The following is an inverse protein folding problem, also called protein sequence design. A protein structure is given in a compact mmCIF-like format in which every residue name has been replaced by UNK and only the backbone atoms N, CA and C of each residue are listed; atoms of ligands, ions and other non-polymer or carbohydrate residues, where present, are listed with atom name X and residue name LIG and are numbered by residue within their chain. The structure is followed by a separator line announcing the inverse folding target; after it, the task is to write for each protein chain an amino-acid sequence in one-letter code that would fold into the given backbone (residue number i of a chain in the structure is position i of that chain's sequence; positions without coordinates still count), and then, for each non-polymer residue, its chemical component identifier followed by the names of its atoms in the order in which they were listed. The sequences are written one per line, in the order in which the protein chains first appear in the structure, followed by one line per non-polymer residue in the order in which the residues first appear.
data_IF_160695725000
#
_entry.id   IF_160695725000
#
_cell.length_a   1.000
_cell.length_b   1.000
_cell.length_c   1.000
_cell.angle_alpha   90.00
_cell.angle_beta   90.00
_cell.angle_gamma   90.00
#
_symmetry.space_group_name_H-M   'P 1'
#
loop_
_entity.id
_entity.type
_entity.pdbx_description
1 polymer ?
#
# COMPACT_ATOMS: atom_id res chain seq x y z
N UNK A 1 -58.83 40.98 -5.04
CA UNK A 1 -57.81 40.07 -5.60
C UNK A 1 -58.12 39.40 -6.67
N UNK A 2 -57.33 39.17 -7.86
CA UNK A 2 -58.22 38.61 -9.35
C UNK A 2 -57.98 37.12 -9.40
N UNK A 3 -58.60 36.62 -9.44
CA UNK A 3 -58.78 35.18 -9.28
C UNK A 3 -57.92 34.00 -10.65
N UNK A 4 -57.56 35.63 -11.48
CA UNK A 4 -56.47 34.49 -12.63
C UNK A 4 -55.24 34.70 -11.81
N UNK A 5 -54.89 35.84 -10.97
CA UNK A 5 -53.31 35.72 -10.47
C UNK A 5 -52.98 34.45 -9.48
N UNK A 6 -54.41 33.75 -8.72
CA UNK A 6 -54.32 32.39 -7.75
C UNK A 6 -53.74 31.43 -8.51
N UNK A 7 -54.51 31.80 -9.66
CA UNK A 7 -54.97 30.37 -10.75
C UNK A 7 -53.29 30.18 -11.39
N UNK A 8 -52.46 31.34 -11.95
CA UNK A 8 -51.46 31.47 -12.31
C UNK A 8 -50.30 30.83 -10.82
N UNK A 9 -50.31 31.06 -10.11
CA UNK A 9 -49.39 30.76 -8.76
C UNK A 9 -49.83 29.36 -8.21
N UNK A 10 -50.86 28.91 -8.63
CA UNK A 10 -51.43 27.17 -8.19
C UNK A 10 -50.69 26.10 -9.34
N UNK A 11 -50.36 27.01 -10.59
CA UNK A 11 -49.87 25.84 -11.79
C UNK A 11 -48.10 25.85 -11.83
N UNK A 12 -47.56 26.58 -11.63
CA UNK A 12 -45.93 27.17 -11.23
C UNK A 12 -45.82 25.91 -9.86
N UNK A 13 -46.45 25.34 -9.10
CA UNK A 13 -45.89 24.63 -7.49
C UNK A 13 -46.08 23.17 -8.26
N UNK A 14 -46.81 22.79 -9.24
CA UNK A 14 -46.89 21.34 -10.09
C UNK A 14 -45.85 20.87 -10.62
N UNK A 15 -45.23 21.23 -10.75
CA UNK A 15 -44.16 21.42 -12.40
C UNK A 15 -42.25 20.72 -11.43
N UNK A 16 -42.67 20.55 -9.96
CA UNK A 16 -41.44 20.19 -9.87
C UNK A 16 -41.47 18.46 -9.59
N UNK A 17 -40.76 17.67 -10.81
CA UNK A 17 -40.96 16.28 -10.78
C UNK A 17 -39.51 16.13 -9.69
N UNK A 18 -40.28 15.07 -8.97
CA UNK A 18 -39.20 14.71 -7.29
C UNK A 18 -38.84 13.48 -7.86
N UNK A 19 -37.23 13.85 -8.55
CA UNK A 19 -36.80 13.11 -8.90
C UNK A 19 -36.10 11.61 -8.22
N UNK A 20 -36.82 10.85 -7.90
CA UNK A 20 -36.91 9.91 -7.83
C UNK A 20 -35.90 8.81 -8.18
N UNK A 21 -34.66 8.88 -8.12
CA UNK A 21 -33.59 8.24 -8.75
C UNK A 21 -33.72 6.79 -7.85
N UNK A 22 -34.10 6.06 -8.72
CA UNK A 22 -34.08 4.54 -8.02
C UNK A 22 -32.64 3.95 -7.99
N UNK A 23 -31.88 4.21 -7.15
CA UNK A 23 -30.63 3.76 -6.14
C UNK A 23 -30.65 2.23 -6.59
N UNK A 24 -30.91 1.54 -7.74
CA UNK A 24 -30.69 0.10 -8.15
C UNK A 24 -29.30 -0.18 -8.12
N UNK A 25 -28.49 0.61 -8.09
CA UNK A 25 -26.76 0.56 -8.61
C UNK A 25 -25.98 0.97 -7.58
N UNK A 26 -26.52 1.10 -6.37
CA UNK A 26 -25.65 1.27 -5.29
C UNK A 26 -24.89 -0.20 -5.23
N UNK A 27 -23.79 0.16 -5.19
CA UNK A 27 -22.65 -0.73 -4.86
C UNK A 27 -22.45 -1.60 -3.03
N UNK A 28 -22.98 -2.38 -3.06
CA UNK A 28 -23.16 -2.89 -1.82
C UNK A 28 -21.75 -2.90 -0.55
N UNK A 29 -22.54 -2.14 0.77
CA UNK A 29 -21.78 -1.84 0.73
C UNK A 29 -20.83 -2.54 1.79
N UNK A 30 -19.70 -1.93 1.85
CA UNK A 30 -18.52 -2.55 2.45
C UNK A 30 -18.64 -3.02 3.67
N UNK A 31 -19.29 -3.89 4.08
CA UNK A 31 -19.69 -4.05 5.28
C UNK A 31 -18.33 -3.97 6.58
N UNK A 32 -17.07 -4.35 5.92
CA UNK A 32 -16.09 -4.77 6.54
C UNK A 32 -14.66 -3.53 6.24
N UNK A 33 -14.86 -2.43 6.49
CA UNK A 33 -14.19 -1.43 5.81
C UNK A 33 -12.48 -2.13 6.55
N UNK A 34 -12.72 -2.43 7.79
CA UNK A 34 -11.04 -2.92 8.46
C UNK A 34 -10.68 -3.77 7.65
N UNK A 35 -11.03 -4.55 6.88
CA UNK A 35 -10.41 -5.46 5.69
C UNK A 35 -9.77 -4.68 4.68
N UNK A 36 -10.59 -4.25 4.40
CA UNK A 36 -9.92 -3.10 2.99
C UNK A 36 -8.25 -2.39 3.60
N UNK A 37 -7.07 -2.68 2.29
CA UNK A 37 -6.24 -1.56 2.77
C UNK A 37 -6.93 0.22 2.41
N UNK A 38 -6.10 1.01 3.43
CA UNK A 38 -6.47 2.46 3.36
C UNK A 38 -6.09 2.92 2.42
N UNK A 39 -4.93 2.07 1.31
CA UNK A 39 -4.41 2.76 0.48
C UNK A 39 -3.71 1.52 -0.80
N UNK A 40 -3.87 1.92 -1.45
CA UNK A 40 -3.60 0.84 -2.79
C UNK A 40 -3.03 1.92 -3.84
N UNK A 41 -1.71 1.34 -4.44
CA UNK A 41 -1.20 2.19 -5.26
C UNK A 41 -0.65 1.29 -6.14
N UNK A 42 0.14 0.99 -7.43
CA UNK A 42 0.34 0.48 -8.89
C UNK A 42 1.27 0.95 -9.75
N UNK A 43 2.48 0.47 -9.79
CA UNK A 43 3.48 0.37 -10.53
C UNK A 43 4.44 1.56 -9.82
N UNK A 44 4.58 1.38 -9.03
CA UNK A 44 5.43 1.97 -7.78
C UNK A 44 7.18 2.16 -7.57
N UNK A 45 7.85 3.29 -7.62
CA UNK A 45 9.37 3.25 -7.67
C UNK A 45 9.27 4.38 -6.44
N UNK A 46 9.79 3.98 -5.22
CA UNK A 46 9.73 5.17 -4.25
C UNK A 46 11.07 5.02 -4.11
N UNK A 47 11.73 6.33 -3.38
CA UNK A 47 12.38 6.54 -2.54
C UNK A 47 12.20 7.12 -0.91
N UNK A 48 12.97 6.54 0.22
CA UNK A 48 12.52 6.59 1.32
C UNK A 48 13.99 7.09 2.22
N UNK A 49 14.04 8.02 2.52
CA UNK A 49 14.40 9.38 3.25
C UNK A 49 14.49 9.16 4.59
N UNK A 50 15.36 9.00 5.75
CA UNK A 50 15.77 9.43 7.00
C UNK A 50 16.62 10.45 7.22
N UNK A 51 16.39 11.45 8.26
CA UNK A 51 17.41 12.50 8.42
C UNK A 51 18.10 13.05 7.06
N UNK A 52 16.68 13.39 5.97
CA UNK A 52 17.76 14.27 5.06
C UNK A 52 18.45 12.92 3.88
N UNK A 53 18.96 11.45 4.73
CA UNK A 53 19.59 10.93 3.50
C UNK A 53 18.78 10.06 2.67
N UNK A 54 18.62 9.56 1.62
CA UNK A 54 18.24 8.75 0.77
C UNK A 54 18.58 7.18 1.52
N UNK A 55 17.71 6.02 2.58
CA UNK A 55 18.22 4.94 2.47
C UNK A 55 17.80 4.11 1.66
N UNK A 56 16.73 3.66 1.33
CA UNK A 56 16.09 2.55 0.21
C UNK A 56 15.78 3.09 -0.78
N UNK A 57 15.24 2.38 -1.48
CA UNK A 57 14.24 2.85 -3.16
C UNK A 57 13.38 1.35 -2.96
N UNK A 58 12.60 1.46 -3.21
CA UNK A 58 11.16 0.51 -3.62
C UNK A 58 11.14 0.41 -4.76
N UNK A 59 10.67 -0.46 -5.54
CA UNK A 59 10.35 -0.75 -6.58
C UNK A 59 9.30 -2.60 -6.04
N UNK A 60 8.11 -1.94 -6.94
CA UNK A 60 6.85 -2.74 -6.91
C UNK A 60 5.46 -2.65 -7.92
N UNK A 61 5.00 -3.81 -8.49
CA UNK A 61 3.69 -3.19 -9.09
C UNK A 61 2.32 -3.50 -8.29
N UNK A 62 2.60 -3.51 -6.89
CA UNK A 62 1.20 -2.97 -5.95
C UNK A 62 2.02 -2.85 -4.62
N UNK A 63 1.17 -1.58 -4.25
CA UNK A 63 1.52 -1.34 -2.43
C UNK A 63 0.24 -1.22 -1.83
N UNK A 64 -0.30 -1.79 -1.10
CA UNK A 64 -1.10 -1.92 -0.11
C UNK A 64 -0.62 -1.63 1.31
N UNK A 65 -1.42 -0.47 1.67
CA UNK A 65 -1.51 0.22 3.27
C UNK A 65 -2.21 -0.50 3.95
N UNK A 66 -2.05 -1.04 5.00
CA UNK A 66 -3.34 -1.44 6.17
C UNK A 66 -3.35 -0.88 7.29
N UNK A 67 -3.50 0.19 7.75
CA UNK A 67 -3.04 0.88 8.67
C UNK A 67 -4.08 0.50 9.73
N UNK A 68 -5.33 0.43 9.78
CA UNK A 68 -6.68 -0.32 10.43
C UNK A 68 -6.37 -1.81 10.90
N UNK A 69 -5.09 -2.91 10.90
CA UNK A 69 -5.11 -3.69 11.22
C UNK A 69 -4.25 -3.91 12.44
N UNK A 70 -4.44 -4.64 13.01
CA UNK A 70 -3.21 -5.21 14.02
C UNK A 70 -2.91 -6.19 14.43
N UNK A 71 -1.41 -5.72 14.24
CA UNK A 71 -0.84 -5.42 13.47
C UNK A 71 -0.74 -4.15 12.85
N UNK A 72 -0.51 -2.88 12.08
CA UNK A 72 -0.63 -2.29 10.62
C UNK A 72 0.80 -2.45 9.92
N UNK A 73 0.33 -2.85 8.58
CA UNK A 73 1.59 -3.36 7.96
C UNK A 73 1.40 -2.96 6.43
N UNK A 74 2.56 -2.82 5.49
CA UNK A 74 2.28 -2.61 4.01
C UNK A 74 2.15 -4.23 3.67
N UNK A 75 1.86 -3.89 2.41
CA UNK A 75 1.59 -5.68 1.15
C UNK A 75 2.16 -5.29 -0.11
N UNK A 76 3.40 -5.99 -0.31
CA UNK A 76 3.54 -5.90 -1.43
C UNK A 76 3.74 -7.60 -2.71
N UNK A 77 2.60 -7.84 -2.80
CA UNK A 77 1.91 -8.99 -2.88
C UNK A 77 2.21 -9.56 -4.12
N UNK A 78 2.93 -8.63 -5.28
CA UNK A 78 2.92 -8.88 -6.64
C UNK A 78 4.66 -8.22 -7.26
N UNK A 79 5.34 -8.89 -5.64
CA UNK A 79 6.78 -8.43 -5.82
C UNK A 79 7.42 -7.64 -5.47
N UNK A 80 8.43 -7.77 -4.76
CA UNK A 80 9.22 -6.12 -4.79
C UNK A 80 10.74 -6.56 -5.10
N UNK A 81 10.99 -5.42 -5.58
CA UNK A 81 12.55 -5.15 -5.43
C UNK A 81 12.91 -3.78 -4.21
N UNK A 82 14.39 -4.21 -3.72
CA UNK A 82 14.65 -3.00 -2.84
C UNK A 82 16.10 -3.13 -3.06
N UNK A 83 16.63 -1.84 -2.91
CA UNK A 83 17.67 -1.44 -2.41
C UNK A 83 17.92 -0.47 -1.19
N UNK A 84 19.35 -1.10 -0.99
CA UNK A 84 19.67 -0.21 0.57
C UNK A 84 20.96 0.64 -0.05
N UNK A 85 20.95 1.84 0.52
CA UNK A 85 21.79 2.69 0.16
C UNK A 85 22.75 3.25 1.37
N UNK A 86 24.24 3.02 0.84
CA UNK A 86 25.22 3.76 2.08
C UNK A 86 24.94 5.51 2.12
N UNK A 87 25.53 6.10 3.18
CA UNK A 87 25.75 7.72 3.17
C UNK A 87 26.00 8.58 2.08
N UNK A 88 26.68 7.65 0.76
CA UNK A 88 27.16 8.33 -0.11
C UNK A 88 26.39 7.91 -1.78
N UNK A 89 24.79 7.63 -0.88
CA UNK A 89 24.16 6.79 -2.06
C UNK A 89 24.47 6.04 -3.03
N UNK A 90 25.38 4.93 -2.46
CA UNK A 90 25.74 3.71 -3.15
C UNK A 90 25.39 2.35 -3.21
N UNK A 91 24.67 1.86 -3.87
CA UNK A 91 24.15 0.58 -3.59
C UNK A 91 25.05 -0.29 -2.38
N UNK A 92 24.14 -0.71 -1.25
CA UNK A 92 24.98 -1.28 -0.42
C UNK A 92 24.32 -3.19 -0.32
N UNK A 93 23.30 -2.79 -0.59
CA UNK A 93 22.24 -4.19 -0.90
C UNK A 93 21.25 -4.03 -1.94
N UNK A 94 20.92 -5.14 -1.89
CA UNK A 94 19.42 -5.72 -2.43
C UNK A 94 18.90 -6.78 -2.59
N UNK A 95 17.58 -6.35 -2.46
CA UNK A 95 16.71 -7.50 -2.20
C UNK A 95 15.33 -7.84 -3.06
N UNK A 96 15.32 -8.97 -3.37
CA UNK A 96 14.07 -9.03 -4.17
C UNK A 96 13.65 -10.51 -4.13
N UNK A 97 12.10 -10.48 -3.74
CA UNK A 97 11.41 -11.34 -3.02
C UNK A 97 10.09 -11.24 -3.83
N UNK A 98 9.20 -12.57 -4.33
CA UNK A 98 7.72 -12.52 -5.04
C UNK A 98 6.45 -11.79 -3.60
N UNK A 99 6.80 -11.80 -2.57
CA UNK A 99 6.01 -11.49 -2.13
C UNK A 99 6.49 -10.71 -0.19
N UNK A 100 6.13 -9.61 -0.13
CA UNK A 100 6.91 -9.02 1.05
C UNK A 100 5.84 -8.21 2.16
N UNK A 101 5.67 -8.29 3.92
CA UNK A 101 5.10 -7.41 4.15
C UNK A 101 6.49 -6.36 5.01
N UNK A 102 5.61 -5.65 5.69
CA UNK A 102 6.39 -4.53 6.39
C UNK A 102 5.90 -4.02 7.41
N UNK A 103 6.38 -4.46 8.51
CA UNK A 103 5.44 -3.84 10.21
C UNK A 103 6.22 -2.32 10.31
N UNK A 104 5.43 -1.16 10.38
CA UNK A 104 5.90 -0.06 10.72
C UNK A 104 6.48 -0.04 11.98
N UNK A 105 5.76 -0.30 12.76
CA UNK A 105 5.92 -0.16 14.33
C UNK A 105 7.03 -1.24 14.89
N UNK A 106 7.37 -2.24 14.37
CA UNK A 106 8.21 -2.69 14.42
C UNK A 106 9.59 -2.88 13.80
N UNK A 107 8.97 -1.93 12.47
CA UNK A 107 10.49 -1.86 11.37
C UNK A 107 11.28 -2.83 11.14
N UNK A 108 9.90 -3.70 11.13
CA UNK A 108 10.31 -5.35 9.93
C UNK A 108 9.92 -5.57 9.00
N UNK A 109 10.59 -6.12 7.99
CA UNK A 109 10.58 -6.39 6.81
C UNK A 109 10.22 -8.04 6.86
N UNK A 110 9.35 -8.54 6.40
CA UNK A 110 9.14 -9.79 5.87
C UNK A 110 8.95 -10.55 4.76
N UNK A 111 9.85 -10.99 3.88
CA UNK A 111 10.36 -11.41 2.84
C UNK A 111 9.92 -12.81 2.07
N UNK A 112 9.08 -12.93 1.27
CA UNK A 112 8.63 -14.17 1.46
C UNK A 112 8.98 -14.82 -0.12
N UNK A 113 9.37 -16.32 -0.63
CA UNK A 113 9.42 -17.00 -1.73
C UNK A 113 9.92 -16.27 -2.97
N UNK A 114 10.94 -16.64 -3.14
CA UNK A 114 12.14 -16.57 -4.03
C UNK A 114 12.93 -15.26 -3.67
N UNK A 115 13.47 -15.86 -2.43
CA UNK A 115 14.10 -13.92 -1.86
C UNK A 115 15.57 -14.18 -2.54
N UNK A 116 16.08 -13.44 -2.84
CA UNK A 116 17.14 -13.11 -3.98
C UNK A 116 17.42 -12.03 -3.00
N UNK A 117 19.09 -11.90 -1.89
CA UNK A 117 20.04 -11.11 -1.74
C UNK A 117 21.15 -10.84 -2.65
N UNK A 118 21.48 -9.83 -2.46
CA UNK A 118 23.01 -9.61 -3.13
C UNK A 118 23.48 -8.02 -2.04
N UNK A 119 24.43 -8.05 -1.93
CA UNK A 119 25.66 -7.55 -1.35
C UNK A 119 26.66 -6.34 -2.01
N UNK A 120 27.13 -5.54 -1.94
CA UNK A 120 27.97 -4.54 -2.09
C UNK A 120 29.37 -5.63 -3.11
N UNK A 121 29.86 -6.51 -1.96
CA UNK A 121 31.06 -7.24 -2.18
C UNK A 121 30.43 -8.27 -3.75
N UNK A 122 29.16 -8.64 -3.92
CA UNK A 122 28.72 -9.78 -5.12
C UNK A 122 28.06 -11.21 -4.64
N UNK A 123 28.24 -10.72 -2.97
CA UNK A 123 27.62 -12.35 -2.28
C UNK A 123 26.30 -12.31 -2.89
N UNK A 124 26.13 -13.41 -2.71
CA UNK A 124 24.28 -13.60 -2.99
C UNK A 124 23.99 -14.69 -2.30
N UNK A 125 22.47 -14.28 -1.62
CA UNK A 125 22.01 -15.67 -0.72
C UNK A 125 20.58 -15.81 -1.18
N UNK A 126 20.10 -16.78 -1.03
CA UNK A 126 19.08 -17.40 -1.49
C UNK A 126 18.24 -18.18 -0.23
N UNK A 127 16.59 -17.57 -0.68
CA UNK A 127 16.29 -18.33 0.71
C UNK A 127 14.61 -18.44 0.18
N UNK A 128 14.14 -19.02 0.83
CA UNK A 128 12.16 -18.99 0.72
C UNK A 128 11.35 -17.81 1.90
N UNK A 129 12.68 -17.39 2.88
CA UNK A 129 11.61 -16.93 3.89
C UNK A 129 12.93 -15.70 4.44
N UNK A 130 12.80 -14.78 4.45
CA UNK A 130 13.85 -13.57 4.75
C UNK A 130 12.93 -12.45 6.06
N UNK A 131 13.49 -12.46 7.35
CA UNK A 131 13.39 -11.20 8.24
C UNK A 131 14.15 -10.63 8.29
N UNK A 132 14.12 -9.25 8.17
CA UNK A 132 15.57 -7.89 8.10
C UNK A 132 14.81 -7.06 9.16
N UNK A 133 15.34 -6.82 10.44
CA UNK A 133 15.38 -5.84 11.49
C UNK A 133 15.78 -4.63 11.24
N UNK A 134 15.42 -3.90 11.15
CA UNK A 134 15.91 -2.66 10.51
C UNK A 134 16.42 -1.93 12.22
N UNK A 135 15.55 -2.05 13.18
CA UNK A 135 16.06 -1.85 14.15
C UNK A 135 17.32 -2.17 14.91
N UNK A 136 17.18 -3.61 14.61
CA UNK A 136 18.62 -4.65 15.21
C UNK A 136 19.73 -4.35 14.24
N UNK A 137 19.62 -3.76 12.95
CA UNK A 137 20.40 -3.79 11.89
C UNK A 137 20.78 -5.57 11.38
N UNK A 138 19.61 -6.43 11.83
CA UNK A 138 19.94 -8.05 11.65
C UNK A 138 19.00 -8.47 10.56
N UNK A 139 19.45 -9.28 9.76
CA UNK A 139 19.02 -10.22 8.62
C UNK A 139 18.83 -11.53 9.23
N UNK A 140 17.71 -12.13 9.29
CA UNK A 140 17.95 -13.61 9.96
C UNK A 140 16.84 -14.19 9.12
N UNK A 141 16.63 -15.74 8.87
CA UNK A 141 15.39 -16.73 8.47
C UNK A 141 15.63 -18.25 9.13
N UNK A 142 14.35 -18.48 9.19
CA UNK A 142 13.69 -19.70 10.09
C UNK A 142 14.51 -20.66 8.58
N UNK A 143 14.69 -20.64 7.25
CA UNK A 143 14.82 -21.47 5.88
C UNK A 143 16.18 -21.57 5.85
N UNK A 144 16.57 -22.53 5.06
CA UNK A 144 18.21 -22.59 4.94
C UNK A 144 18.11 -21.83 4.10
N UNK A 145 19.59 -21.09 3.84
CA UNK A 145 19.90 -19.86 2.91
C UNK A 145 21.08 -20.29 2.66
N UNK A 146 21.38 -20.22 1.03
CA UNK A 146 22.21 -21.09 -0.05
C UNK A 146 22.91 -20.21 -0.53
#
# INVERSE_FOLDING_TARGET
MNITVVVWTTVMFVLFPACSGDNKNLAEAITERDSLPTMKTLGVTTLISDSGITRYKIITEEWEIYDKKNPPYWAFEKGVYLEKFDSLFHIDASIKADTAYYYEKKKLWELRSNVHIRNLQGDKFDTQLLFWDEAKEQIYSDKPIR
#
